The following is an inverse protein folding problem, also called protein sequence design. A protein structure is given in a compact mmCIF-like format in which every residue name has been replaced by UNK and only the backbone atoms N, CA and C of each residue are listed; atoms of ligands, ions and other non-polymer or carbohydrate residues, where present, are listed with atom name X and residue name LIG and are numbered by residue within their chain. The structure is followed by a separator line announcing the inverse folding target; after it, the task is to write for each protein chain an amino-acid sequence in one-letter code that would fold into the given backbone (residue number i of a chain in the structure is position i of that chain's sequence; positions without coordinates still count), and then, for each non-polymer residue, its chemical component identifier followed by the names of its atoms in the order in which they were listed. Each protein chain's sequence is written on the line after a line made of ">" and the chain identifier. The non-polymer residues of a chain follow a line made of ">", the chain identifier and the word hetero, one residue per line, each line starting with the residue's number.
data_IF_293459845242
#
_entry.id   IF_293459845242
#
_cell.length_a   1.000
_cell.length_b   1.000
_cell.length_c   1.000
_cell.angle_alpha   90.00
_cell.angle_beta   90.00
_cell.angle_gamma   90.00
#
_symmetry.space_group_name_H-M   'P 1'
#
loop_
_entity.id
_entity.type
_entity.pdbx_description
1 polymer ?
#
# COMPACT_ATOMS: atom_id res chain seq x y z
N UNK A 1 -17.18 29.73 -17.59
CA UNK A 1 -17.56 28.04 -18.09
C UNK A 1 -16.51 27.32 -17.65
N UNK A 2 -16.28 26.29 -16.70
CA UNK A 2 -14.98 25.73 -16.16
C UNK A 2 -15.65 24.45 -16.31
N UNK A 3 -15.35 23.78 -17.15
CA UNK A 3 -15.36 22.00 -17.93
C UNK A 3 -14.52 21.47 -16.70
N UNK A 4 -15.38 20.88 -15.33
CA UNK A 4 -14.60 19.49 -15.21
C UNK A 4 -14.61 18.45 -15.67
N UNK A 5 -13.70 18.13 -16.48
CA UNK A 5 -13.74 17.27 -16.95
C UNK A 5 -13.37 15.89 -15.53
N UNK A 6 -14.50 15.14 -15.89
CA UNK A 6 -14.81 13.79 -14.61
C UNK A 6 -13.57 13.30 -15.33
N UNK A 7 -12.63 12.83 -14.67
CA UNK A 7 -11.70 11.77 -14.67
C UNK A 7 -12.80 10.35 -14.78
N UNK A 8 -12.40 9.67 -16.34
CA UNK A 8 -12.97 8.38 -16.81
C UNK A 8 -12.45 7.35 -15.68
N UNK A 9 -13.92 6.40 -15.02
CA UNK A 9 -14.04 5.32 -14.08
C UNK A 9 -13.23 4.32 -14.78
N UNK A 10 -11.69 4.44 -14.41
CA UNK A 10 -11.26 3.79 -15.10
C UNK A 10 -11.90 1.98 -14.81
N UNK A 11 -12.01 1.53 -16.08
CA UNK A 11 -12.80 -0.18 -15.56
C UNK A 11 -11.74 -0.56 -14.97
N UNK A 12 -11.20 -0.95 -14.02
CA UNK A 12 -10.51 -1.64 -13.06
C UNK A 12 -10.77 -3.11 -13.93
N UNK A 13 -9.89 -3.90 -15.48
CA UNK A 13 -10.48 -5.57 -15.20
C UNK A 13 -10.02 -6.65 -13.90
N UNK A 14 -11.25 -6.62 -13.36
CA UNK A 14 -11.30 -7.78 -12.42
C UNK A 14 -10.68 -9.30 -12.87
N UNK A 15 -9.31 -9.62 -13.18
CA UNK A 15 -8.99 -10.91 -13.77
C UNK A 15 -8.67 -11.60 -12.88
N UNK A 16 -8.43 -11.52 -11.59
CA UNK A 16 -7.75 -12.21 -10.73
C UNK A 16 -8.31 -11.96 -9.12
N UNK A 17 -7.34 -12.35 -8.20
CA UNK A 17 -7.65 -11.81 -6.74
C UNK A 17 -6.57 -11.10 -6.28
N UNK A 18 -5.44 -10.72 -7.09
CA UNK A 18 -4.51 -9.74 -6.28
C UNK A 18 -4.84 -8.22 -6.83
N UNK A 19 -4.88 -7.35 -5.76
CA UNK A 19 -5.21 -5.96 -5.88
C UNK A 19 -3.34 -5.70 -5.88
N UNK A 20 -3.47 -4.52 -6.47
CA UNK A 20 -2.46 -3.58 -6.63
C UNK A 20 -2.28 -2.54 -6.34
N UNK A 21 -2.07 -1.58 -6.08
CA UNK A 21 -2.12 -0.24 -5.87
C UNK A 21 -0.87 0.44 -4.79
N UNK A 22 -0.94 1.84 -5.45
CA UNK A 22 -0.22 2.81 -4.45
C UNK A 22 -0.59 3.21 -3.17
N UNK A 23 0.01 2.37 -2.16
CA UNK A 23 -0.40 2.73 -0.72
C UNK A 23 -0.13 3.93 -0.05
N UNK A 24 0.88 4.49 -0.75
CA UNK A 24 1.32 5.99 -0.33
C UNK A 24 2.01 6.45 -1.43
N UNK A 25 1.78 8.00 -1.99
CA UNK A 25 2.41 8.74 -2.55
C UNK A 25 4.00 9.47 -2.08
N UNK A 26 4.85 9.57 -2.41
CA UNK A 26 5.88 10.15 -2.17
C UNK A 26 5.78 11.79 -2.17
N UNK A 27 6.35 12.67 -1.46
CA UNK A 27 6.16 13.88 -1.08
C UNK A 27 5.80 14.45 -1.58
N UNK A 28 4.19 13.98 -1.52
CA UNK A 28 2.86 14.87 -1.58
C UNK A 28 2.65 14.93 -0.20
N UNK A 29 1.68 16.34 0.38
CA UNK A 29 1.67 16.68 1.29
C UNK A 29 0.12 16.54 1.99
N UNK A 30 -0.43 15.65 2.62
CA UNK A 30 -1.21 15.60 3.21
C UNK A 30 -1.67 16.58 4.25
N UNK A 31 -3.40 17.35 4.31
CA UNK A 31 -3.68 18.50 5.38
C UNK A 31 -4.66 17.50 5.80
N UNK A 32 -5.21 16.21 5.97
CA UNK A 32 -5.66 15.75 6.64
C UNK A 32 -5.35 14.92 8.06
N UNK A 33 -3.79 15.51 8.39
CA UNK A 33 -3.36 15.11 9.59
C UNK A 33 -3.45 16.44 10.55
N UNK A 34 -2.96 15.80 12.01
CA UNK A 34 -3.13 16.90 13.10
C UNK A 34 -1.41 17.47 12.93
N UNK A 35 -1.24 18.13 11.34
CA UNK A 35 -0.25 19.11 11.17
C UNK A 35 -0.41 20.51 10.63
N UNK A 36 -0.76 21.50 10.94
CA UNK A 36 -1.30 22.75 10.27
C UNK A 36 -0.57 23.35 9.43
N UNK A 37 0.59 22.62 8.80
CA UNK A 37 1.58 22.98 7.53
C UNK A 37 1.11 21.62 6.46
N UNK A 38 0.23 20.67 7.15
CA UNK A 38 0.28 19.02 6.56
C UNK A 38 1.56 18.24 7.05
N UNK A 39 1.40 17.23 6.71
CA UNK A 39 2.13 16.02 6.36
C UNK A 39 2.85 15.69 4.90
N UNK A 40 3.98 15.27 4.89
CA UNK A 40 4.58 14.33 3.89
C UNK A 40 5.09 12.94 4.12
N UNK A 41 5.36 12.02 3.36
CA UNK A 41 6.22 11.13 3.22
C UNK A 41 7.08 10.94 2.48
N UNK A 42 8.37 10.40 3.07
CA UNK A 42 9.69 11.16 2.04
C UNK A 42 9.70 9.50 1.45
N UNK A 43 10.20 9.79 0.39
CA UNK A 43 11.17 8.26 -0.57
C UNK A 43 11.55 7.09 0.70
N UNK A 44 11.76 6.12 0.40
CA UNK A 44 12.13 5.16 1.04
C UNK A 44 11.63 5.08 2.65
N UNK A 45 10.85 6.04 3.10
CA UNK A 45 10.39 6.27 4.18
C UNK A 45 10.31 4.82 5.15
N UNK A 46 9.71 3.73 4.32
CA UNK A 46 9.04 2.40 4.69
C UNK A 46 10.28 1.43 4.49
N UNK A 47 11.36 1.75 3.90
CA UNK A 47 12.33 0.50 3.52
C UNK A 47 12.60 -0.47 4.83
N UNK A 48 12.90 -0.12 5.58
CA UNK A 48 13.90 -0.85 7.03
C UNK A 48 12.25 -1.45 7.23
N UNK A 49 10.93 -1.04 7.55
CA UNK A 49 9.99 -1.63 8.13
C UNK A 49 9.66 -3.29 6.61
N UNK A 50 9.58 -2.72 5.40
CA UNK A 50 9.60 -3.27 4.50
C UNK A 50 10.68 -4.39 4.88
N UNK A 51 11.99 -4.17 4.61
CA UNK A 51 13.17 -5.25 5.13
C UNK A 51 12.56 -6.08 6.39
N UNK A 52 12.12 -5.57 7.22
CA UNK A 52 11.85 -6.55 8.37
C UNK A 52 10.71 -7.37 8.34
N UNK A 53 9.40 -6.78 7.75
CA UNK A 53 8.51 -7.38 7.60
C UNK A 53 8.00 -8.35 6.81
N UNK A 54 8.17 -8.05 5.48
CA UNK A 54 8.68 -8.43 4.20
C UNK A 54 6.79 -8.64 4.23
N UNK A 55 6.24 -9.44 3.59
CA UNK A 55 5.21 -9.57 3.04
C UNK A 55 3.95 -9.77 4.23
N UNK A 56 4.71 -9.83 5.39
CA UNK A 56 3.80 -10.04 7.04
C UNK A 56 2.71 -8.56 6.95
N UNK A 57 2.86 -7.81 5.90
CA UNK A 57 2.05 -6.53 6.00
C UNK A 57 -0.04 -7.19 5.83
N UNK A 58 -0.67 -6.78 6.27
CA UNK A 58 -2.43 -6.63 5.96
C UNK A 58 -2.90 -5.92 5.31
N UNK A 59 -3.88 -6.24 4.22
CA UNK A 59 -4.88 -5.18 3.77
C UNK A 59 -6.08 -5.64 4.52
N UNK A 60 -6.38 -4.07 4.97
CA UNK A 60 -8.06 -4.22 5.69
C UNK A 60 -8.73 -3.13 5.05
N UNK A 61 -10.00 -3.04 5.40
CA UNK A 61 -11.42 -2.45 5.00
C UNK A 61 -11.07 -1.40 5.82
N UNK A 62 -11.15 0.32 5.69
CA UNK A 62 -11.14 1.24 6.66
C UNK A 62 -10.53 1.25 7.96
N UNK A 63 -9.00 0.41 7.81
CA UNK A 63 -8.20 0.58 8.79
C UNK A 63 -9.12 -0.80 9.48
N UNK A 64 -10.03 -1.23 9.51
CA UNK A 64 -10.81 -1.75 10.82
C UNK A 64 -10.34 -3.68 10.53
N UNK A 65 -8.82 -4.18 11.70
CA UNK A 65 -7.96 -4.52 11.90
C UNK A 65 -9.30 -6.33 12.11
N UNK A 66 -10.17 -6.03 12.40
CA UNK A 66 -11.50 -7.27 12.19
C UNK A 66 -12.06 -7.23 11.01
N UNK A 67 -11.77 -6.69 10.06
CA UNK A 67 -12.43 -7.06 8.40
C UNK A 67 -10.74 -6.85 7.34
N UNK A 68 -9.76 -7.83 7.91
CA UNK A 68 -8.50 -8.35 6.87
C UNK A 68 -9.31 -8.85 5.59
N UNK A 69 -8.54 -8.37 4.77
CA UNK A 69 -8.97 -8.68 3.01
C UNK A 69 -8.02 -9.65 2.48
N UNK A 70 -6.94 -9.10 2.84
CA UNK A 70 -5.65 -9.46 2.40
C UNK A 70 -4.42 -9.30 2.90
N UNK A 71 -3.13 -10.48 2.28
CA UNK A 71 -1.92 -9.75 2.60
C UNK A 71 -0.88 -9.71 1.48
N UNK A 72 -0.18 -9.01 1.90
CA UNK A 72 1.18 -8.54 0.73
C UNK A 72 1.70 -9.85 0.54
N UNK A 73 2.06 -9.55 -0.91
CA UNK A 73 2.80 -10.87 -1.70
C UNK A 73 4.20 -10.03 -2.01
N UNK A 74 4.04 -8.62 -2.91
CA UNK A 74 5.19 -8.05 -3.51
C UNK A 74 4.85 -6.32 -2.45
N UNK A 75 5.83 -5.76 -2.65
CA UNK A 75 6.43 -4.45 -2.55
C UNK A 75 7.31 -4.10 -3.76
N UNK A 76 6.53 -2.74 -4.02
CA UNK A 76 7.17 -2.40 -4.98
C UNK A 76 7.37 -0.47 -4.23
N UNK A 77 9.17 -0.28 -4.19
CA UNK A 77 9.38 1.36 -3.88
C UNK A 77 9.73 2.01 -4.54
N UNK A 78 9.26 2.68 -5.12
CA UNK A 78 9.21 3.46 -6.58
C UNK A 78 9.74 4.91 -6.45
N UNK A 79 10.28 6.12 -7.22
CA UNK A 79 10.34 7.14 -7.27
C UNK A 79 8.77 8.51 -6.80
N UNK A 80 8.23 7.61 -7.13
CA UNK A 80 6.55 8.13 -6.88
C UNK A 80 5.53 7.71 -5.53
N UNK A 81 6.33 6.36 -5.27
CA UNK A 81 5.66 5.91 -3.48
C UNK A 81 5.54 4.86 -3.67
N UNK A 82 5.08 4.28 -2.49
CA UNK A 82 5.19 2.46 -2.27
C UNK A 82 3.84 2.37 -2.59
N UNK A 83 4.45 1.27 -3.68
CA UNK A 83 3.19 0.31 -4.70
C UNK A 83 3.14 -1.08 -3.51
N UNK A 84 1.97 -1.59 -3.06
CA UNK A 84 1.71 -3.28 -2.80
C UNK A 84 1.04 -3.89 -3.45
N UNK A 85 1.24 -5.45 -3.69
CA UNK A 85 0.59 -6.40 -3.83
C UNK A 85 0.17 -7.19 -3.21
N UNK A 86 -1.12 -7.45 -3.13
CA UNK A 86 -2.20 -8.42 -1.94
C UNK A 86 -2.98 -9.21 -2.37
N UNK A 87 -2.55 -10.20 -2.13
CA UNK A 87 -3.45 -11.61 -2.47
C UNK A 87 -4.80 -12.02 -1.37
N UNK A 88 -5.95 -11.68 -2.32
CA UNK A 88 -6.89 -12.17 -1.62
C UNK A 88 -7.47 -13.61 -1.43
N UNK A 89 -7.66 -14.16 0.03
CA UNK A 89 -8.01 -15.40 -0.73
C UNK A 89 -9.33 -15.78 -0.82
N UNK A 90 -9.52 -17.10 -1.01
CA UNK A 90 -11.46 -17.68 -0.73
C UNK A 90 -12.04 -17.30 0.27
N UNK A 91 -13.23 -16.86 0.19
CA UNK A 91 -13.51 -15.90 1.23
C UNK A 91 -15.18 -15.43 1.20
N UNK A 92 -16.48 -15.15 2.13
CA UNK A 92 -17.20 -14.34 2.00
C UNK A 92 -16.87 -13.10 1.68
N UNK A 93 -15.95 -12.24 2.57
CA UNK A 93 -15.71 -11.05 2.77
C UNK A 93 -14.88 -10.88 1.79
N UNK A 94 -14.05 -11.28 1.32
CA UNK A 94 -12.78 -11.03 0.27
C UNK A 94 -13.96 -10.91 -1.09
N UNK A 95 -14.77 -12.57 -1.42
CA UNK A 95 -15.55 -12.85 -2.52
C UNK A 95 -15.93 -11.10 -2.61
N UNK A 96 -17.05 -10.72 -1.92
CA UNK A 96 -17.55 -9.26 -1.45
C UNK A 96 -16.63 -7.99 -1.73
N UNK A 97 -15.57 -8.12 -1.77
CA UNK A 97 -14.51 -7.13 -1.75
C UNK A 97 -14.32 -6.86 -3.07
N UNK A 98 -13.62 -7.88 -3.85
CA UNK A 98 -13.60 -8.39 -5.44
C UNK A 98 -14.86 -7.79 -5.94
N UNK A 99 -15.69 -7.44 -5.83
CA UNK A 99 -17.21 -7.79 -6.30
C UNK A 99 -17.37 -5.80 -5.95
N UNK A 100 -16.83 -5.32 -5.38
CA UNK A 100 -17.24 -3.78 -4.66
C UNK A 100 -15.81 -3.56 -4.96
N UNK A 101 -15.02 -4.06 -5.76
CA UNK A 101 -13.70 -3.56 -5.96
C UNK A 101 -14.11 -3.06 -7.56
N UNK A 102 -14.63 -3.93 -8.35
CA UNK A 102 -14.83 -3.74 -9.69
C UNK A 102 -15.97 -2.72 -9.56
N UNK A 103 -16.69 -2.31 -8.93
CA UNK A 103 -17.98 -1.41 -8.92
C UNK A 103 -17.25 0.25 -8.47
N UNK A 104 -15.74 0.01 -8.10
CA UNK A 104 -15.35 1.17 -8.06
C UNK A 104 -15.71 1.41 -6.31
N UNK A 105 -15.91 0.64 -5.47
CA UNK A 105 -15.91 1.20 -3.96
C UNK A 105 -15.15 1.30 -3.59
N UNK A 106 -14.35 0.98 -3.61
CA UNK A 106 -12.58 0.49 -2.65
C UNK A 106 -11.52 1.54 -3.26
N UNK A 107 -11.83 3.15 -4.37
CA UNK A 107 -10.49 3.22 -5.18
C UNK A 107 -9.61 3.57 -4.70
N UNK A 108 -9.45 3.80 -3.43
CA UNK A 108 -8.08 4.28 -2.65
C UNK A 108 -7.47 3.61 -1.82
N UNK A 109 -6.73 3.60 -1.37
CA UNK A 109 -5.77 2.99 -0.60
C UNK A 109 -5.31 3.96 0.92
N UNK A 110 -4.60 3.39 2.02
CA UNK A 110 -4.69 4.56 3.12
C UNK A 110 -3.21 3.90 3.85
N UNK A 111 -2.12 4.08 4.20
CA UNK A 111 -1.51 3.27 5.21
C UNK A 111 -2.09 3.62 6.91
N UNK A 112 -1.14 2.67 7.61
CA UNK A 112 -1.36 3.36 9.13
C UNK A 112 0.29 2.66 9.26
N UNK A 113 0.67 3.67 10.00
CA UNK A 113 1.98 3.84 10.26
C UNK A 113 2.49 4.51 11.48
N UNK A 114 3.85 4.24 12.29
CA UNK A 114 4.33 5.22 13.58
C UNK A 114 5.72 5.47 12.90
N UNK A 115 5.73 6.98 12.63
CA UNK A 115 7.11 7.58 12.44
C UNK A 115 8.19 7.40 14.02
N UNK A 116 8.96 7.16 13.20
CA UNK A 116 10.17 6.94 13.59
C UNK A 116 11.07 7.86 14.03
N UNK A 117 11.15 8.66 12.59
CA UNK A 117 12.14 10.21 12.75
C UNK A 117 11.06 11.22 11.62
N UNK A 118 11.36 12.05 12.14
CA UNK A 118 10.54 13.50 11.89
C UNK A 118 11.46 14.33 11.28
N UNK A 119 11.41 15.01 9.85
CA UNK A 119 11.71 16.40 10.04
C UNK A 119 10.79 17.87 9.67
N UNK A 120 11.25 18.93 9.84
CA UNK A 120 10.40 19.76 9.08
C UNK A 120 10.74 20.71 7.52
N UNK A 121 10.23 20.49 6.94
CA UNK A 121 10.61 21.12 5.78
C UNK A 121 10.82 22.24 5.69
N UNK A 122 11.10 23.26 4.85
CA UNK A 122 11.59 24.63 4.23
C UNK A 122 9.58 25.20 4.51
N UNK A 123 9.13 24.93 4.37
CA UNK A 123 7.35 25.37 3.97
C UNK A 123 6.63 25.09 5.66
N UNK A 124 7.43 24.28 6.58
CA UNK A 124 7.14 23.88 8.01
C UNK A 124 6.86 22.80 7.68
N UNK A 125 5.69 22.10 6.66
CA UNK A 125 5.40 20.46 7.03
C UNK A 125 5.70 19.70 7.38
N UNK A 126 5.58 18.66 8.47
CA UNK A 126 5.97 17.58 8.60
C UNK A 126 6.45 16.66 7.66
N UNK A 127 7.94 16.14 7.64
CA UNK A 127 8.72 14.95 6.51
C UNK A 127 8.70 13.67 7.47
N UNK A 128 8.22 12.92 7.45
CA UNK A 128 8.39 11.60 7.79
C UNK A 128 9.54 10.99 7.03
N UNK A 129 10.86 10.88 7.66
CA UNK A 129 11.73 10.14 6.76
C UNK A 129 11.70 9.27 7.35
N UNK A 130 11.45 8.45 8.54
CA UNK A 130 11.54 6.75 8.42
C UNK A 130 10.17 6.32 9.59
N UNK A 131 9.57 5.50 8.75
CA UNK A 131 8.18 4.96 9.35
C UNK A 131 7.93 3.21 9.70
N UNK A 132 7.54 3.21 10.84
CA UNK A 132 7.01 1.79 10.95
C UNK A 132 5.64 1.63 10.17
N UNK A 133 5.62 0.21 8.97
CA UNK A 133 4.07 0.52 8.34
C UNK A 133 4.07 -0.16 9.65
N UNK A 134 2.35 -0.28 9.55
CA UNK A 134 1.41 -1.04 10.76
C UNK A 134 0.65 -2.17 9.81
N UNK A 135 -0.06 -1.55 8.86
CA UNK A 135 -1.32 -1.93 7.82
C UNK A 135 -1.63 -1.42 6.92
N UNK A 136 -2.01 -1.87 5.67
CA UNK A 136 -2.69 -0.96 4.30
C UNK A 136 -4.28 -0.94 5.00
N UNK A 137 -4.80 -0.11 4.29
CA UNK A 137 -6.10 -0.14 3.59
C UNK A 137 -6.50 -0.05 2.86
N UNK A 138 -7.72 -0.45 2.36
CA UNK A 138 -8.84 -0.19 1.27
C UNK A 138 -9.95 0.91 1.87
N UNK A 139 -9.72 2.34 1.25
CA UNK A 139 -10.79 3.12 1.37
C UNK A 139 -11.81 3.87 0.86
N UNK A 140 -12.88 4.95 1.27
CA UNK A 140 -13.23 5.52 0.36
C UNK A 140 -12.58 6.90 0.33
N UNK A 141 -12.15 7.13 1.86
CA UNK A 141 -11.46 8.45 1.83
C UNK A 141 -9.74 8.63 1.98
N UNK A 142 -8.99 8.49 1.65
CA UNK A 142 -7.68 8.75 1.35
C UNK A 142 -6.67 9.48 2.18
N UNK A 143 -5.75 9.71 3.15
CA UNK A 143 -4.99 10.58 3.70
C UNK A 143 -4.38 11.32 3.05
N UNK A 144 -4.22 10.62 1.53
CA UNK A 144 -3.39 11.38 0.27
C UNK A 144 -3.81 10.79 -0.86
N UNK A 145 -4.27 12.32 -1.67
CA UNK A 145 -4.79 11.79 -3.07
C UNK A 145 -4.07 10.74 -3.95
N UNK A 146 -2.69 10.78 -4.03
CA UNK A 146 -2.50 9.99 -4.72
C UNK A 146 -2.42 8.40 -4.17
N UNK A 147 -2.88 8.24 -3.50
CA UNK A 147 -2.71 6.64 -2.60
C UNK A 147 -4.39 5.96 -3.27
N UNK A 148 -3.66 4.79 -4.32
CA UNK A 148 -5.18 4.60 -5.20
C UNK A 148 -4.64 3.25 -5.12
N UNK A 149 -6.01 2.77 -6.00
CA UNK A 149 -5.97 0.90 -6.92
C UNK A 149 -5.68 1.88 -7.91
N UNK A 150 -4.77 0.20 -8.26
CA UNK A 150 -3.96 0.40 -9.65
C UNK A 150 -4.62 -1.02 -10.60
N UNK A 151 -4.86 -2.01 -9.69
CA UNK A 151 -5.47 -2.83 -10.45
C UNK A 151 -5.96 -3.84 -9.74
N UNK A 152 -6.38 -4.73 -10.62
CA UNK A 152 -7.05 -6.27 -10.05
C UNK A 152 -6.50 -7.25 -10.86
N UNK A 153 -5.72 -8.12 -10.21
CA UNK A 153 -5.18 -9.32 -11.61
C UNK A 153 -5.32 -10.59 -10.85
N UNK A 154 -4.87 -11.47 -11.68
CA UNK A 154 -4.86 -13.07 -11.15
C UNK A 154 -3.29 -12.45 -11.55
N UNK A 155 -2.39 -13.51 -10.33
CA UNK A 155 -1.56 -14.35 -10.64
C UNK A 155 -1.05 -15.01 -10.54
N UNK A 156 -0.32 -14.68 -12.37
CA UNK A 156 -0.03 -15.37 -13.22
C UNK A 156 1.71 -16.08 -12.35
N UNK A 157 1.79 -16.71 -11.98
CA UNK A 157 3.68 -17.62 -11.44
C UNK A 157 4.80 -17.09 -12.44
N UNK A 158 4.34 -16.48 -13.38
CA UNK A 158 5.54 -16.30 -14.84
C UNK A 158 5.90 -14.90 -14.58
N UNK A 159 4.52 -14.34 -14.32
CA UNK A 159 5.12 -12.44 -14.18
C UNK A 159 5.90 -12.26 -12.94
N UNK A 160 5.87 -13.45 -12.09
CA UNK A 160 7.00 -13.23 -10.70
C UNK A 160 8.30 -13.66 -10.78
N UNK A 161 8.51 -13.93 -11.62
CA UNK A 161 9.85 -14.15 -12.01
C UNK A 161 11.03 -13.16 -13.36
N UNK A 162 10.18 -12.54 -13.74
CA UNK A 162 11.12 -11.65 -15.02
C UNK A 162 11.43 -10.25 -14.50
N UNK A 163 10.96 -10.09 -13.38
CA UNK A 163 11.55 -8.66 -12.37
C UNK A 163 11.91 -8.97 -11.33
N UNK A 164 12.90 -9.97 -10.70
CA UNK A 164 13.45 -10.41 -9.89
C UNK A 164 15.23 -10.75 -10.20
N UNK A 165 16.03 -9.81 -9.95
CA UNK A 165 17.64 -9.64 -10.20
C UNK A 165 18.26 -10.72 -9.38
N UNK A 166 19.12 -11.37 -9.11
CA UNK A 166 19.31 -12.66 -8.53
C UNK A 166 19.36 -12.42 -7.03
N UNK A 167 18.32 -13.48 -6.65
CA UNK A 167 17.93 -13.44 -5.19
C UNK A 167 19.47 -13.53 -4.75
N UNK A 168 19.74 -12.47 -3.49
CA UNK A 168 20.95 -13.11 -2.70
C UNK A 168 20.09 -13.96 -1.78
N UNK A 169 21.89 -15.17 -1.50
CA UNK A 169 21.76 -16.60 -1.17
C UNK A 169 21.18 -16.27 0.21
N UNK A 170 19.96 -16.99 0.65
CA UNK A 170 19.74 -16.79 1.82
C UNK A 170 19.87 -17.90 2.27
N UNK A 171 20.74 -17.67 3.63
CA UNK A 171 21.44 -18.82 4.52
C UNK A 171 20.19 -19.40 5.08
N UNK A 172 20.29 -20.60 4.96
CA UNK A 172 19.15 -21.90 5.17
C UNK A 172 19.62 -22.62 6.81
N UNK A 173 20.62 -21.52 7.23
CA UNK A 173 21.27 -22.32 8.57
C UNK A 173 19.83 -22.60 9.43
N UNK A 174 19.45 -23.53 10.09
CA UNK A 174 18.32 -23.65 11.47
C UNK A 174 18.96 -22.52 12.05
N UNK A 175 18.03 -22.02 13.01
CA UNK A 175 18.51 -21.30 14.56
C UNK A 175 18.32 -22.47 15.09
N UNK A 176 19.26 -22.38 15.75
CA UNK A 176 19.54 -23.08 17.56
C UNK A 176 17.91 -23.22 18.08
N UNK A 177 17.74 -23.65 18.50
CA UNK A 177 16.41 -24.13 19.43
C UNK A 177 16.65 -23.81 20.50
N UNK A 178 16.86 -22.65 21.38
CA UNK A 178 16.27 -22.74 22.91
C UNK A 178 15.19 -23.33 23.68
N UNK A 179 15.87 -23.81 24.60
CA UNK A 179 14.61 -25.07 25.25
C UNK A 179 14.02 -24.20 26.42
#
# INVERSE_FOLDING_TARGET
>A
MSDHLFLDTRDVTITGRNVIGRCVPYNETSYLVPSPKGERIRRQAFAESIAQRGTNVFLNLEHDETRTVAKAVRWDDDDDGLVGEFHLRSGELQDRTLEELADGWWPYMSVAFRPLRETRGGDGAVEVVTAKLAHVALVKCPAYDGAEVLAVRNASPTSLLEGLGPRPDIDLTPLPRFW
#
